data_IF_772278512576
#
_entry.id   IF_772278512576
#
_cell.length_a   1.000
_cell.length_b   1.000
_cell.length_c   1.000
_cell.angle_alpha   90.00
_cell.angle_beta   90.00
_cell.angle_gamma   90.00
#
_symmetry.space_group_name_H-M   'P 1'
#
loop_
_entity.id
_entity.type
_entity.pdbx_description
1 polymer ?
#
# COMPACT_ATOMS: atom_id res chain seq x y z
N UNK A 1 -1.28 -1.68 -27.17
CA UNK A 1 -1.29 -3.34 -26.64
C UNK A 1 -0.92 -3.44 -25.81
N UNK A 2 -2.03 -4.21 -24.87
CA UNK A 2 -1.28 -4.80 -23.96
C UNK A 2 -0.91 -6.22 -24.02
N UNK A 3 0.51 -6.33 -23.63
CA UNK A 3 1.46 -7.92 -23.34
C UNK A 3 1.01 -9.24 -23.18
N UNK A 4 0.99 -10.02 -24.12
CA UNK A 4 0.07 -11.53 -23.76
C UNK A 4 0.72 -12.09 -22.71
N UNK A 5 1.39 -11.65 -21.39
CA UNK A 5 1.94 -12.03 -20.44
C UNK A 5 0.89 -11.18 -19.21
N UNK A 6 1.00 -10.05 -19.78
CA UNK A 6 -0.11 -8.97 -19.03
C UNK A 6 -1.53 -9.53 -19.36
N UNK A 7 -2.12 -10.19 -20.48
CA UNK A 7 -3.37 -10.72 -20.43
C UNK A 7 -3.26 -12.33 -19.84
N UNK A 8 -2.09 -12.82 -19.76
CA UNK A 8 -2.26 -14.15 -18.79
C UNK A 8 -2.75 -13.91 -18.04
N UNK A 9 -1.91 -12.56 -16.99
CA UNK A 9 -1.72 -12.05 -15.50
C UNK A 9 -3.25 -11.46 -15.04
N UNK A 10 -3.96 -10.62 -16.24
CA UNK A 10 -5.00 -10.47 -16.07
C UNK A 10 -6.32 -11.45 -15.46
N UNK A 11 -6.00 -12.43 -16.68
CA UNK A 11 -6.77 -14.05 -16.85
C UNK A 11 -6.67 -14.55 -15.68
N UNK A 12 -5.49 -14.77 -15.01
CA UNK A 12 -5.16 -15.46 -13.50
C UNK A 12 -5.78 -14.98 -12.46
N UNK A 13 -5.54 -13.34 -12.31
CA UNK A 13 -6.01 -12.55 -11.80
C UNK A 13 -7.70 -12.28 -11.11
N UNK A 14 -8.35 -12.79 -12.63
CA UNK A 14 -10.05 -12.70 -12.13
C UNK A 14 -10.35 -13.94 -12.32
N UNK A 15 -9.83 -14.77 -12.58
CA UNK A 15 -10.08 -16.49 -11.71
C UNK A 15 -9.76 -16.36 -10.20
N UNK A 16 -8.60 -16.09 -9.84
CA UNK A 16 -8.55 -15.81 -8.27
C UNK A 16 -9.49 -14.84 -7.71
N UNK A 17 -9.74 -13.63 -8.14
CA UNK A 17 -10.76 -12.48 -7.94
C UNK A 17 -12.03 -12.92 -7.83
N UNK A 18 -12.87 -13.91 -8.69
CA UNK A 18 -13.96 -14.90 -9.10
C UNK A 18 -14.35 -15.99 -7.88
N UNK A 19 -13.11 -16.24 -7.81
CA UNK A 19 -13.05 -17.76 -6.19
C UNK A 19 -12.93 -16.62 -4.81
N UNK A 20 -12.69 -16.06 -5.20
CA UNK A 20 -12.48 -14.65 -3.95
C UNK A 20 -14.16 -14.24 -3.51
N UNK A 21 -14.54 -13.38 -4.69
CA UNK A 21 -15.76 -13.13 -4.73
C UNK A 21 -16.96 -14.47 -4.49
N UNK A 22 -17.06 -15.60 -4.77
CA UNK A 22 -17.73 -16.80 -4.75
C UNK A 22 -17.52 -16.89 -2.83
N UNK A 23 -16.26 -16.94 -2.42
CA UNK A 23 -15.81 -16.85 -0.96
C UNK A 23 -16.45 -15.69 0.20
N UNK A 24 -16.47 -14.19 -0.81
CA UNK A 24 -16.47 -13.38 -0.10
C UNK A 24 -17.96 -12.86 -0.73
N UNK A 25 -18.47 -13.84 -1.33
CA UNK A 25 -20.23 -13.27 -1.75
C UNK A 25 -20.82 -13.16 -0.56
N UNK A 26 -21.33 -11.52 -0.13
CA UNK A 26 -21.42 -10.53 0.55
C UNK A 26 -22.45 -11.19 1.28
N UNK A 27 -22.37 -11.77 2.88
CA UNK A 27 -23.29 -11.47 3.96
C UNK A 27 -23.17 -9.85 4.06
N UNK A 28 -24.60 -9.49 4.94
CA UNK A 28 -24.91 -8.41 5.31
C UNK A 28 -23.67 -7.65 6.48
N UNK A 29 -22.91 -8.81 7.48
CA UNK A 29 -22.04 -8.23 8.02
C UNK A 29 -20.41 -9.30 7.60
N UNK A 30 -19.46 -8.40 7.28
CA UNK A 30 -18.07 -9.03 7.50
C UNK A 30 -17.66 -9.45 8.81
N UNK A 31 -18.10 -10.29 9.49
CA UNK A 31 -17.40 -11.10 10.92
C UNK A 31 -15.79 -10.67 10.95
N UNK A 32 -15.37 -10.43 11.87
CA UNK A 32 -13.59 -10.51 12.33
C UNK A 32 -13.01 -11.67 11.91
N UNK A 33 -13.36 -12.94 12.14
CA UNK A 33 -12.70 -13.90 11.50
C UNK A 33 -13.04 -14.23 9.53
N UNK A 34 -14.01 -13.35 8.87
CA UNK A 34 -13.97 -13.30 7.76
C UNK A 34 -12.36 -12.33 7.20
N UNK A 35 -12.77 -11.26 8.20
CA UNK A 35 -11.64 -10.27 7.63
C UNK A 35 -10.10 -10.97 7.58
N UNK A 36 -9.84 -11.95 8.81
CA UNK A 36 -8.55 -12.94 8.97
C UNK A 36 -8.66 -13.64 7.95
N UNK A 37 -9.16 -14.18 7.49
CA UNK A 37 -9.39 -15.60 5.91
C UNK A 37 -9.12 -14.52 4.96
N UNK A 38 -9.65 -13.04 4.50
CA UNK A 38 -9.25 -12.47 3.67
C UNK A 38 -8.07 -12.10 3.28
N UNK A 39 -7.50 -11.60 4.31
CA UNK A 39 -5.94 -10.82 4.66
C UNK A 39 -5.32 -12.36 4.54
N UNK A 40 -5.02 -13.49 4.91
CA UNK A 40 -4.28 -14.37 4.61
C UNK A 40 -4.39 -14.53 3.22
N UNK A 41 -5.57 -14.84 2.96
CA UNK A 41 -5.69 -15.04 1.42
C UNK A 41 -4.94 -14.15 0.01
N UNK A 42 -5.01 -12.95 0.95
CA UNK A 42 -4.69 -11.45 -0.20
C UNK A 42 -3.23 -11.27 0.43
N UNK A 43 -2.61 -11.73 1.41
CA UNK A 43 -1.13 -12.14 0.97
C UNK A 43 -0.31 -13.19 0.79
N UNK A 44 -1.01 -14.61 0.38
CA UNK A 44 -0.94 -15.28 -0.31
C UNK A 44 -0.85 -15.14 -2.09
N UNK A 45 -1.45 -14.01 -2.40
CA UNK A 45 -1.66 -13.50 -3.31
C UNK A 45 -0.36 -12.69 -3.92
N UNK A 46 0.30 -12.38 -2.67
CA UNK A 46 1.16 -11.42 -3.15
C UNK A 46 2.69 -11.99 -2.94
N UNK A 47 2.68 -13.60 -2.67
CA UNK A 47 3.30 -14.12 -2.91
C UNK A 47 4.17 -15.02 -3.88
N UNK A 48 2.35 -15.27 -4.57
CA UNK A 48 2.48 -15.89 -6.31
C UNK A 48 2.98 -15.23 -7.27
N UNK A 49 3.13 -13.63 -7.30
CA UNK A 49 2.94 -12.69 -8.20
C UNK A 49 4.25 -12.73 -8.29
N UNK A 50 4.93 -12.73 -9.59
CA UNK A 50 6.24 -12.55 -10.40
C UNK A 50 6.72 -11.07 -9.37
N UNK A 51 8.25 -11.30 -9.16
CA UNK A 51 8.73 -10.13 -8.80
C UNK A 51 10.04 -9.69 -9.71
N UNK A 52 10.37 -8.13 -9.67
CA UNK A 52 11.80 -8.16 -10.05
C UNK A 52 13.24 -9.19 -9.85
N UNK A 53 13.92 -9.64 -10.83
CA UNK A 53 15.00 -10.29 -10.28
C UNK A 53 16.22 -9.64 -9.62
N UNK A 54 16.35 -9.99 -8.47
CA UNK A 54 17.56 -9.61 -7.61
C UNK A 54 16.73 -8.37 -6.24
N UNK A 55 15.24 -8.36 -6.63
CA UNK A 55 14.82 -7.64 -5.22
C UNK A 55 15.32 -8.61 -4.01
N UNK A 56 15.57 -7.43 -2.92
CA UNK A 56 15.97 -7.89 -1.78
C UNK A 56 14.78 -7.34 -0.79
N UNK A 57 14.13 -7.75 0.05
CA UNK A 57 13.37 -7.48 0.92
C UNK A 57 13.54 -7.59 2.69
N UNK A 58 13.51 -6.50 2.82
CA UNK A 58 14.12 -6.55 4.69
C UNK A 58 12.89 -6.19 5.68
N UNK A 59 12.47 -6.77 6.88
CA UNK A 59 11.57 -6.44 7.54
C UNK A 59 12.16 -5.96 8.61
N UNK A 60 12.07 -4.47 8.48
CA UNK A 60 11.96 -3.16 9.23
C UNK A 60 11.16 -2.83 10.29
N UNK A 61 11.26 -2.15 11.33
CA UNK A 61 10.11 -1.18 11.65
C UNK A 61 10.25 0.23 12.06
N UNK A 62 9.48 0.87 11.18
CA UNK A 62 9.17 2.29 11.46
C UNK A 62 8.72 2.80 12.75
N UNK A 63 9.47 3.34 13.73
CA UNK A 63 9.13 2.99 15.03
C UNK A 63 8.30 1.73 15.46
N UNK A 64 7.30 1.54 15.92
CA UNK A 64 6.56 0.14 16.10
C UNK A 64 5.81 -0.55 15.14
N UNK A 65 5.60 0.64 13.64
CA UNK A 65 5.14 -0.16 12.34
C UNK A 65 6.15 -0.94 11.94
N UNK A 66 5.50 -2.29 11.87
CA UNK A 66 6.28 -3.20 11.05
C UNK A 66 5.83 -3.31 9.73
N UNK A 67 7.18 -3.06 9.07
CA UNK A 67 7.37 -2.50 7.49
C UNK A 67 8.47 -3.32 6.38
N UNK A 68 8.00 -3.71 5.29
CA UNK A 68 9.02 -4.14 4.23
C UNK A 68 9.66 -2.83 3.66
N UNK A 69 10.97 -2.98 3.82
CA UNK A 69 11.92 -2.42 3.14
C UNK A 69 12.20 -3.21 1.89
N UNK A 70 12.09 -2.35 0.67
CA UNK A 70 12.17 -3.25 -0.72
C UNK A 70 13.14 -2.62 -1.91
N UNK A 71 14.44 -3.15 -2.39
CA UNK A 71 15.26 -2.55 -3.14
C UNK A 71 15.77 -3.67 -4.23
N UNK A 72 15.65 -3.10 -5.59
CA UNK A 72 16.25 -3.85 -6.75
C UNK A 72 18.01 -3.23 -6.86
N UNK A 73 18.38 -4.00 -7.80
CA UNK A 73 19.53 -3.70 -8.52
C UNK A 73 19.43 -2.39 -8.77
N UNK A 74 18.64 -1.51 -8.81
CA UNK A 74 18.36 -0.37 -9.97
C UNK A 74 17.78 0.28 -8.87
N UNK A 75 17.82 0.52 -7.58
CA UNK A 75 17.04 1.26 -6.51
C UNK A 75 18.40 1.87 -5.95
N UNK A 76 18.30 3.61 -5.83
CA UNK A 76 18.96 4.33 -5.63
C UNK A 76 18.82 4.40 -3.60
N UNK A 77 19.75 3.96 -3.07
CA UNK A 77 19.44 4.36 -1.58
C UNK A 77 19.22 5.55 -1.01
N UNK A 78 19.72 6.20 -1.61
CA UNK A 78 19.61 7.77 -1.58
C UNK A 78 17.54 8.45 -1.67
N UNK A 79 17.20 7.70 -2.34
CA UNK A 79 15.55 8.10 -2.93
C UNK A 79 14.89 6.86 -2.41
N UNK A 80 13.72 7.49 -1.65
CA UNK A 80 12.88 6.33 -0.82
C UNK A 80 11.27 7.10 -1.84
N UNK A 81 10.48 5.78 -1.64
CA UNK A 81 8.93 6.05 -1.59
C UNK A 81 8.73 4.94 -0.71
N UNK A 82 7.90 5.92 0.12
CA UNK A 82 7.15 5.34 1.33
C UNK A 82 5.63 5.43 0.59
N UNK A 83 5.50 3.93 0.83
CA UNK A 83 4.11 3.37 0.01
C UNK A 83 2.79 2.63 1.08
N UNK A 84 2.11 3.17 0.63
CA UNK A 84 0.96 2.19 1.32
C UNK A 84 -0.11 1.51 0.55
N UNK A 85 -0.08 0.63 0.80
CA UNK A 85 -0.91 -0.37 0.29
C UNK A 85 -2.71 -0.24 0.39
N UNK A 86 -3.23 -0.66 -0.69
CA UNK A 86 -4.48 -0.34 -0.94
C UNK A 86 -5.40 -1.70 0.51
N UNK A 87 -6.13 -1.55 0.08
CA UNK A 87 -7.43 -2.70 1.02
C UNK A 87 -8.55 -2.21 1.48
N UNK A 88 -9.25 -0.95 1.16
CA UNK A 88 -9.97 -0.70 2.21
C UNK A 88 -10.28 -0.26 3.28
N UNK A 89 -9.00 0.00 3.37
CA UNK A 89 -8.78 -0.11 4.70
C UNK A 89 -8.74 -0.95 6.26
N UNK A 90 -9.14 -2.37 5.34
CA UNK A 90 -9.68 -3.75 6.17
C UNK A 90 -9.43 -4.97 5.76
N UNK A 91 -8.14 -4.62 4.61
CA UNK A 91 -7.30 -5.84 4.05
C UNK A 91 -5.90 -5.33 3.55
N UNK A 92 -5.49 -6.10 2.88
CA UNK A 92 -3.97 -5.49 2.40
C UNK A 92 -2.53 -5.48 3.48
N UNK A 93 -1.71 -5.81 2.47
CA UNK A 93 -0.59 -5.64 3.85
C UNK A 93 0.77 -5.37 2.84
N UNK A 94 1.98 -5.45 3.74
CA UNK A 94 3.49 -5.49 2.77
C UNK A 94 3.29 -6.58 2.08
N UNK A 95 2.90 -7.70 2.43
CA UNK A 95 2.81 -9.31 1.99
C UNK A 95 1.97 -9.06 0.86
N UNK A 96 0.86 -8.55 0.59
CA UNK A 96 -0.02 -8.80 -0.58
C UNK A 96 0.61 -7.46 -1.81
N UNK A 97 1.05 -6.21 -0.89
CA UNK A 97 1.53 -5.77 -2.25
C UNK A 97 3.06 -6.31 -2.44
N UNK A 98 3.68 -6.73 -1.99
CA UNK A 98 5.47 -7.17 -2.24
C UNK A 98 5.93 -6.94 -3.88
N UNK A 99 4.94 -7.79 -4.72
CA UNK A 99 5.01 -7.75 -6.22
C UNK A 99 5.10 -6.27 -6.81
N UNK A 100 4.07 -5.38 -6.33
CA UNK A 100 4.04 -4.34 -6.63
C UNK A 100 4.98 -3.37 -6.58
N UNK A 101 5.15 -3.67 -4.89
CA UNK A 101 6.50 -2.64 -4.46
C UNK A 101 7.97 -2.68 -5.27
N UNK A 102 8.14 -4.03 -5.53
CA UNK A 102 8.83 -4.53 -6.33
C UNK A 102 9.13 -3.99 -7.54
N UNK A 103 8.57 -3.76 -8.39
CA UNK A 103 8.26 -3.25 -9.31
C UNK A 103 8.09 -1.54 -9.16
N UNK A 104 7.95 -1.22 -8.29
CA UNK A 104 8.22 0.58 -8.07
C UNK A 104 9.13 0.37 -7.69
N UNK A 105 10.02 -0.39 -6.56
CA UNK A 105 11.24 -0.10 -6.93
C UNK A 105 12.12 0.19 -7.72
N UNK A 106 12.08 -0.92 -9.13
CA UNK A 106 12.90 -0.93 -10.32
C UNK A 106 12.70 0.37 -11.12
N UNK A 107 11.59 0.35 -11.29
CA UNK A 107 10.95 1.79 -12.20
C UNK A 107 11.18 3.25 -11.46
N UNK A 108 10.96 2.98 -10.62
CA UNK A 108 10.96 4.63 -10.43
C UNK A 108 12.75 4.76 -9.52
N UNK A 109 13.34 4.00 -9.28
CA UNK A 109 14.71 3.72 -8.90
C UNK A 109 14.76 3.96 -7.36
N UNK A 110 14.00 3.52 -6.23
CA UNK A 110 13.76 4.25 -5.12
C UNK A 110 13.90 2.97 -4.21
N UNK A 111 13.97 3.14 -2.63
CA UNK A 111 13.87 2.30 -1.58
C UNK A 111 12.79 2.65 -1.48
N UNK A 112 11.88 1.02 -1.83
CA UNK A 112 10.13 1.29 -1.10
C UNK A 112 10.46 0.55 0.19
N UNK A 113 10.12 2.08 1.22
CA UNK A 113 9.19 1.16 2.38
C UNK A 113 7.38 1.02 2.77
N UNK A 114 6.93 -0.31 2.62
CA UNK A 114 5.71 -0.16 3.03
C UNK A 114 5.56 -0.83 3.90
N UNK A 115 4.46 0.34 5.06
CA UNK A 115 4.24 0.35 6.30
C UNK A 115 2.92 -1.01 6.42
N UNK A 116 2.80 -2.01 7.87
CA UNK A 116 2.34 -2.92 7.67
C UNK A 116 0.59 -1.52 9.13
N UNK A 117 0.42 -1.02 8.44
CA UNK A 117 -0.33 0.29 9.24
C UNK A 117 -1.59 -0.20 9.58
N UNK A 118 -1.89 -0.20 10.71
CA UNK A 118 -3.40 -0.53 11.63
C UNK A 118 -4.86 -0.80 10.91
N UNK A 119 -5.23 -1.71 10.64
CA UNK A 119 -6.76 -1.55 9.91
C UNK A 119 -7.92 -1.84 10.40
N UNK A 120 -8.45 -1.63 10.19
CA UNK A 120 -10.22 -1.79 10.44
C UNK A 120 -10.74 -3.24 10.54
N UNK A 121 -11.69 -3.95 11.10
CA UNK A 121 -12.20 -2.96 12.08
C UNK A 121 -11.51 -3.04 13.37
N UNK A 122 -10.12 -3.93 13.42
CA UNK A 122 -9.78 -3.68 14.74
C UNK A 122 -9.06 -2.27 14.92
N UNK A 123 -8.85 -1.52 14.58
CA UNK A 123 -8.18 0.05 14.23
C UNK A 123 -9.53 0.50 13.99
N UNK A 124 -10.24 1.94 14.37
CA UNK A 124 -10.77 2.81 13.84
C UNK A 124 -10.02 4.06 13.22
N UNK A 125 -10.77 4.60 13.12
CA UNK A 125 -9.90 5.87 12.43
C UNK A 125 -9.61 7.17 13.80
N UNK A 126 -8.48 7.52 14.08
CA UNK A 126 -7.37 7.83 13.37
C UNK A 126 -6.46 6.89 13.68
N UNK A 127 -6.44 5.67 13.62
CA UNK A 127 -5.22 4.88 13.81
C UNK A 127 -4.56 5.23 12.30
N UNK A 128 -5.12 4.53 11.15
CA UNK A 128 -4.11 4.35 9.72
C UNK A 128 -3.42 6.14 10.05
N UNK A 129 -4.22 7.40 10.45
CA UNK A 129 -3.48 8.16 9.91
C UNK A 129 -2.00 8.33 10.88
N UNK A 130 -2.35 8.20 12.08
CA UNK A 130 -0.95 8.22 13.04
C UNK A 130 -0.41 7.34 12.48
N UNK A 131 -0.23 6.03 12.19
CA UNK A 131 0.54 5.51 11.74
C UNK A 131 1.41 5.79 10.12
N UNK A 132 0.34 6.82 9.24
CA UNK A 132 1.02 7.14 8.13
C UNK A 132 2.07 8.48 8.32
N UNK A 133 1.93 8.95 9.24
CA UNK A 133 2.18 10.43 9.84
C UNK A 133 3.63 10.32 10.64
N UNK A 134 3.42 8.85 11.72
CA UNK A 134 4.90 8.08 12.24
C UNK A 134 5.38 7.30 11.38
N UNK A 135 5.18 7.14 10.23
CA UNK A 135 5.98 5.98 9.00
C UNK A 135 7.03 7.56 8.62
N UNK A 136 6.46 8.59 8.27
CA UNK A 136 7.51 9.55 7.57
C UNK A 136 7.80 10.18 8.11
N UNK A 137 7.23 10.68 9.59
CA UNK A 137 8.63 11.05 10.60
C UNK A 137 9.24 10.54 10.79
N UNK A 138 9.66 9.33 10.82
CA UNK A 138 10.56 7.86 11.62
C UNK A 138 12.00 8.34 10.11
N UNK A 139 11.23 8.28 8.76
CA UNK A 139 12.25 8.22 8.02
C UNK A 139 13.14 9.19 7.90
N UNK A 140 12.18 10.40 8.71
CA UNK A 140 13.12 11.74 8.42
C UNK A 140 14.09 11.98 9.78
N UNK A 141 13.66 11.68 11.07
CA UNK A 141 13.95 12.01 12.32
C UNK A 141 14.78 11.09 12.93
N UNK A 142 14.78 9.89 12.60
CA UNK A 142 15.30 8.34 12.72
C UNK A 142 16.45 7.91 11.67
N UNK A 143 15.88 7.90 10.65
CA UNK A 143 16.92 7.37 9.46
C UNK A 143 17.57 8.50 8.76
N UNK A 144 17.57 9.57 8.96
CA UNK A 144 17.86 10.85 8.39
C UNK A 144 18.12 11.47 6.86
N UNK A 145 16.82 10.65 6.46
CA UNK A 145 16.68 11.44 4.95
C UNK A 145 16.23 12.46 5.37
N UNK A 146 16.61 13.53 3.75
CA UNK A 146 15.66 14.67 3.84
C UNK A 146 14.43 14.29 2.92
N UNK A 147 13.47 15.28 3.62
CA UNK A 147 12.41 15.39 3.29
C UNK A 147 12.21 15.52 1.46
N UNK A 148 13.13 16.08 0.55
CA UNK A 148 13.24 16.12 -0.41
C UNK A 148 14.10 14.83 -1.04
N UNK A 149 14.29 13.56 -0.55
CA UNK A 149 15.02 12.13 -0.66
C UNK A 149 13.39 11.52 -1.02
N UNK A 150 12.38 11.83 0.02
CA UNK A 150 11.00 11.26 0.04
C UNK A 150 9.59 11.19 -1.10
N UNK A 151 9.49 10.20 -1.10
CA UNK A 151 8.02 10.37 -2.15
C UNK A 151 7.36 9.90 -1.02
N UNK A 152 5.94 10.01 -1.05
CA UNK A 152 5.02 9.52 -0.73
C UNK A 152 3.60 9.09 -1.89
N UNK A 153 3.25 7.81 -1.61
CA UNK A 153 2.34 6.68 -2.59
C UNK A 153 1.27 5.78 -1.81
N UNK A 154 0.16 6.00 -3.24
CA UNK A 154 -0.16 4.62 -2.11
C UNK A 154 -1.38 4.08 -3.16
N UNK A 155 -1.63 2.86 -3.40
CA UNK A 155 -3.65 2.74 -4.54
C UNK A 155 -4.51 2.78 -3.38
N UNK A 156 -5.50 2.94 -3.83
CA UNK A 156 -7.16 3.14 -3.65
C UNK A 156 -7.33 3.66 -1.73
N UNK A 157 -7.64 2.86 -0.73
CA UNK A 157 -7.48 3.67 0.36
C UNK A 157 -5.98 3.65 0.77
N UNK A 158 -5.44 3.56 0.53
CA UNK A 158 -3.55 3.66 0.60
C UNK A 158 -3.52 5.17 -0.18
N UNK A 159 -3.56 5.38 -1.31
CA UNK A 159 -3.90 6.79 -1.77
C UNK A 159 -4.80 7.62 -1.34
N UNK A 160 -5.77 7.20 -0.43
CA UNK A 160 -6.34 8.01 0.72
C UNK A 160 -5.93 8.05 1.78
N UNK A 161 -4.87 7.41 2.08
CA UNK A 161 -4.07 7.36 3.46
C UNK A 161 -2.98 8.28 3.12
N UNK A 162 -1.86 8.23 1.72
CA UNK A 162 -1.16 9.20 1.28
C UNK A 162 -1.36 10.54 1.48
N UNK A 163 -2.83 11.10 0.94
CA UNK A 163 -3.51 12.09 0.48
C UNK A 163 -3.15 12.89 1.58
N UNK A 164 -4.46 11.96 2.98
CA UNK A 164 -4.56 12.71 4.10
C UNK A 164 -3.54 12.89 5.23
N UNK A 165 -2.11 11.84 5.01
CA UNK A 165 -0.94 11.90 5.37
C UNK A 165 -0.11 13.58 5.47
N UNK A 166 -0.40 13.46 3.50
CA UNK A 166 0.58 15.15 3.37
C UNK A 166 -0.47 16.36 3.98
N UNK A 167 -1.72 16.36 3.98
CA UNK A 167 -2.37 16.92 4.42
C UNK A 167 -2.56 17.29 6.22
N UNK A 168 -2.16 16.07 7.03
CA UNK A 168 -1.98 16.37 8.36
C UNK A 168 -0.61 17.29 8.59
N UNK A 169 0.58 16.34 7.70
CA UNK A 169 2.15 16.93 7.72
C UNK A 169 1.90 18.55 7.75
N UNK A 170 1.35 18.93 7.03
CA UNK A 170 1.31 20.30 6.59
C UNK A 170 1.06 20.88 7.44
N UNK A 171 -0.44 21.16 7.96
CA UNK A 171 -1.24 20.82 8.71
C UNK A 171 -0.42 21.70 10.24
N UNK A 172 0.37 20.03 10.53
CA UNK A 172 1.37 20.33 11.69
C UNK A 172 2.68 20.88 11.48
N UNK A 173 3.08 21.74 10.53
CA UNK A 173 3.96 22.22 10.01
C UNK A 173 5.03 21.44 10.00
N UNK A 174 5.10 20.00 9.27
CA UNK A 174 6.00 19.57 8.97
C UNK A 174 7.03 19.32 7.55
N UNK A 175 8.08 19.65 7.57
CA UNK A 175 8.49 19.63 6.26
C UNK A 175 7.54 18.33 5.54
N UNK A 176 7.42 18.81 4.38
CA UNK A 176 6.56 17.85 3.10
C UNK A 176 8.02 17.06 2.38
N UNK A 177 7.22 15.99 1.93
CA UNK A 177 7.95 15.23 0.59
C UNK A 177 7.85 15.53 -0.32
N UNK A 178 9.03 15.17 -1.15
CA UNK A 178 9.28 15.85 -2.53
C UNK A 178 7.92 15.94 -3.94
N UNK A 179 7.37 14.38 -3.35
CA UNK A 179 6.26 14.67 -4.29
C UNK A 179 5.22 13.46 -3.86
N UNK A 180 3.99 13.38 -4.15
CA UNK A 180 2.69 12.50 -3.92
C UNK A 180 2.14 12.04 -5.33
N UNK A 181 2.33 10.76 -5.24
CA UNK A 181 1.77 10.06 -6.68
C UNK A 181 0.25 9.33 -5.91
N UNK A 182 -0.74 9.47 -6.33
CA UNK A 182 -1.92 8.65 -6.44
C UNK A 182 -2.41 7.80 -6.98
N UNK A 183 -2.06 6.25 -6.96
CA UNK A 183 -2.85 5.16 -7.42
C UNK A 183 -4.32 4.90 -7.61
N UNK A 184 -5.39 5.49 -8.56
CA UNK A 184 -6.64 5.19 -7.51
C UNK A 184 -7.14 5.55 -7.05
N UNK A 185 -7.15 6.85 -6.07
CA UNK A 185 -6.96 7.22 -4.36
C UNK A 185 -8.43 6.54 -4.60
N UNK A 186 -9.01 6.43 -3.06
CA UNK A 186 -10.43 6.48 -2.51
C UNK A 186 -10.08 7.58 -2.39
N UNK A 187 -10.89 8.73 -3.00
CA UNK A 187 -10.87 10.48 -2.22
C UNK A 187 -12.48 10.29 -2.03
N UNK A 188 -13.52 10.07 -2.16
CA UNK A 188 -14.89 9.70 -2.51
C UNK A 188 -15.65 9.04 -0.92
N UNK A 189 -15.80 9.16 0.30
CA UNK A 189 -15.82 8.18 0.89
C UNK A 189 -17.40 8.38 1.26
N UNK A 190 -17.93 8.79 0.60
CA UNK A 190 -19.38 9.13 0.44
C UNK A 190 -20.35 8.21 -0.50
N UNK A 191 -19.64 7.64 -1.22
CA UNK A 191 -19.84 7.67 -2.67
C UNK A 191 -20.19 5.69 -2.77
N UNK A 192 -21.32 5.36 -1.98
CA UNK A 192 -21.07 3.54 -1.93
C UNK A 192 -22.24 3.33 -3.23
N UNK A 193 -22.86 4.08 -4.44
CA UNK A 193 -24.00 3.90 -5.42
C UNK A 193 -22.79 4.37 -6.37
N UNK A 194 -23.62 3.78 -8.06
CA UNK A 194 -23.10 3.69 -9.00
C UNK A 194 -22.61 5.34 -9.66
N UNK A 195 -22.00 5.32 -10.44
CA UNK A 195 -21.55 6.94 -11.19
C UNK A 195 -22.64 7.40 -11.65
N UNK A 196 -22.70 8.42 -11.75
CA UNK A 196 -24.40 9.41 -12.61
C UNK A 196 -23.59 9.05 -13.86
N UNK A 197 -22.38 8.29 -14.51
CA UNK A 197 -22.41 8.09 -15.86
C UNK A 197 -22.35 6.70 -16.25
N UNK A 198 -22.91 5.74 -15.28
CA UNK A 198 -23.42 3.68 -15.51
C UNK A 198 -24.96 4.21 -15.69
#
# INVERSE_FOLDING_TARGET
MISKEAQKSIKRFKRAASFVGFLVKSPKEMTPGRYRVGRLFNNLQGTVFPKVKGTIKEVVYLDDIRSFKISTPNSDPERILLYFHGGGYSLGSPESHYSLASYLADITKTVVYVPDYRLGPEYKFPAQLEDGVKSYKFLIDNLGYAPEQVAISGDSAGGHLALITLLKLKEDGVQLPSALALLSPWTCLLYTSPSPRD
#
